data_IF_458487881878
#
_entry.id   IF_458487881878
#
_cell.length_a   1.000
_cell.length_b   1.000
_cell.length_c   1.000
_cell.angle_alpha   90.00
_cell.angle_beta   90.00
_cell.angle_gamma   90.00
#
_symmetry.space_group_name_H-M   'P 1'
#
loop_
_entity.id
_entity.type
_entity.pdbx_description
1 polymer ?
#
# COMPACT_ATOMS: atom_id res chain seq x y z
N UNK A 1 -7.14 -4.05 11.79
CA UNK A 1 -6.28 -4.64 11.20
C UNK A 1 -5.40 -4.37 9.39
N UNK A 2 -3.79 -3.94 9.80
CA UNK A 2 -3.65 -3.75 8.74
C UNK A 2 -3.36 -4.81 7.65
N UNK A 3 -3.86 -4.58 6.35
CA UNK A 3 -4.13 -5.59 5.76
C UNK A 3 -2.23 -6.15 4.87
N UNK A 4 -1.90 -7.15 5.13
CA UNK A 4 -0.67 -7.23 4.48
C UNK A 4 -1.01 -7.62 3.08
N UNK A 5 -0.59 -7.04 1.92
CA UNK A 5 -0.89 -7.86 0.39
C UNK A 5 0.52 -8.25 -0.09
N UNK A 6 0.26 -9.13 -1.15
CA UNK A 6 1.69 -9.96 -1.75
C UNK A 6 1.58 -9.17 -2.74
N UNK A 7 2.99 -8.04 -2.94
CA UNK A 7 3.25 -7.50 -4.28
C UNK A 7 3.23 -8.38 -5.95
N UNK A 8 3.97 -9.76 -5.23
CA UNK A 8 4.15 -10.78 -6.49
C UNK A 8 2.49 -11.14 -7.17
N UNK A 9 1.53 -11.48 -6.00
CA UNK A 9 0.39 -12.54 -6.23
C UNK A 9 -0.65 -11.38 -6.18
N UNK A 10 -0.91 -10.18 -5.13
CA UNK A 10 -2.02 -9.24 -4.80
C UNK A 10 -2.51 -10.10 -3.99
N UNK A 11 -2.47 -11.53 -3.32
CA UNK A 11 -3.53 -11.97 -2.32
C UNK A 11 -2.88 -11.34 -0.85
N UNK A 12 -3.93 -11.14 -0.59
CA UNK A 12 -4.15 -10.66 1.11
C UNK A 12 -3.12 -12.03 2.08
N UNK A 13 -2.03 -11.51 3.09
CA UNK A 13 -1.05 -12.46 3.43
C UNK A 13 -1.31 -11.68 5.21
N UNK A 14 -1.57 -12.78 5.85
CA UNK A 14 -1.11 -12.28 7.52
C UNK A 14 0.31 -11.49 7.83
N UNK A 15 -0.23 -10.81 8.91
CA UNK A 15 0.73 -10.04 9.35
C UNK A 15 2.02 -10.43 9.61
N UNK A 16 2.07 -11.85 10.27
CA UNK A 16 3.59 -12.57 10.40
C UNK A 16 3.90 -12.59 9.01
N UNK A 17 3.51 -13.04 8.12
CA UNK A 17 3.83 -13.46 6.57
C UNK A 17 4.38 -12.08 6.07
N UNK A 18 3.98 -10.79 6.21
CA UNK A 18 4.50 -9.76 5.90
C UNK A 18 5.82 -9.24 6.55
N UNK A 19 5.89 -9.41 8.28
CA UNK A 19 7.05 -9.08 8.93
C UNK A 19 8.13 -9.99 8.23
N UNK A 20 8.25 -11.57 7.81
CA UNK A 20 9.12 -12.55 7.25
C UNK A 20 9.59 -12.11 5.90
N UNK A 21 8.26 -11.56 5.11
CA UNK A 21 8.80 -11.31 3.59
C UNK A 21 8.59 -9.74 3.11
N UNK A 22 9.11 -8.16 4.02
CA UNK A 22 8.91 -7.47 3.84
C UNK A 22 9.37 -6.67 2.84
N UNK A 23 9.81 -7.46 1.77
CA UNK A 23 10.50 -7.04 0.75
C UNK A 23 9.18 -7.48 -0.62
N UNK A 24 8.36 -8.45 -0.40
CA UNK A 24 7.27 -8.59 -1.64
C UNK A 24 5.99 -8.57 -1.08
N UNK A 25 5.98 -8.13 0.05
CA UNK A 25 4.71 -7.63 1.31
C UNK A 25 4.53 -5.85 1.05
N UNK A 26 3.15 -5.67 0.82
CA UNK A 26 2.92 -4.54 1.30
C UNK A 26 1.66 -4.15 2.57
N UNK A 27 2.45 -3.41 3.24
CA UNK A 27 1.15 -3.03 4.92
C UNK A 27 0.72 -2.33 3.80
N UNK A 28 -1.01 -2.47 4.08
CA UNK A 28 -1.64 -1.75 3.85
C UNK A 28 -2.29 -1.13 4.51
N UNK A 29 -2.34 -0.20 5.29
CA UNK A 29 -3.30 0.63 6.76
C UNK A 29 -4.57 1.18 5.86
N UNK A 30 -5.43 0.92 6.38
CA UNK A 30 -6.46 1.43 5.91
C UNK A 30 -6.59 2.94 7.17
N UNK A 31 -6.24 3.63 6.54
CA UNK A 31 -5.94 4.98 7.09
C UNK A 31 -6.46 5.71 5.72
N UNK A 32 -7.66 5.29 5.59
CA UNK A 32 -8.72 5.96 4.69
C UNK A 32 -8.61 7.62 5.29
N UNK A 33 -7.50 7.85 5.11
CA UNK A 33 -6.94 9.48 5.01
C UNK A 33 -7.84 9.77 3.36
N UNK A 34 -9.01 11.01 3.76
CA UNK A 34 -9.09 10.99 2.29
C UNK A 34 -8.34 12.41 2.06
N UNK A 35 -7.27 11.74 0.61
CA UNK A 35 -6.85 13.04 0.59
C UNK A 35 -7.78 13.23 -1.23
N UNK A 36 -8.53 13.95 -0.49
CA UNK A 36 -9.18 15.00 -1.30
C UNK A 36 -7.87 16.04 -2.48
N UNK A 37 -8.22 15.39 -3.80
CA UNK A 37 -7.66 15.95 -4.90
C UNK A 37 -5.90 16.18 -5.46
N UNK A 38 -5.82 16.60 -6.64
CA UNK A 38 -5.78 15.81 -7.90
C UNK A 38 -4.37 16.09 -8.29
N UNK A 39 -3.99 15.49 -9.79
CA UNK A 39 -2.60 15.16 -9.83
C UNK A 39 -1.94 16.46 -10.41
N UNK A 40 -0.81 16.91 -10.29
CA UNK A 40 -0.21 17.97 -9.99
C UNK A 40 0.50 17.64 -11.92
N UNK A 41 -0.68 18.28 -12.36
CA UNK A 41 0.49 18.55 -14.18
C UNK A 41 1.64 19.72 -13.58
N UNK A 42 2.69 19.81 -14.47
CA UNK A 42 4.10 20.43 -14.29
C UNK A 42 3.39 21.70 -15.54
N UNK A 43 3.23 22.82 -14.65
CA UNK A 43 2.84 24.41 -14.66
C UNK A 43 4.54 24.56 -15.40
N UNK A 44 4.75 24.69 -16.67
CA UNK A 44 5.83 24.78 -17.70
C UNK A 44 6.21 26.34 -17.12
N UNK A 45 7.07 27.44 -16.84
CA UNK A 45 7.47 28.44 -16.79
C UNK A 45 8.59 28.50 -17.46
#
# INVERSE_FOLDING_TARGET
MAKIRDAGTGKYVTEEYGKKHPKTTVKETDKSAPKKSPPKTPKKK
#
